data_IF_427303306072
#
_entry.id   IF_427303306072
#
_cell.length_a   1.000
_cell.length_b   1.000
_cell.length_c   1.000
_cell.angle_alpha   90.00
_cell.angle_beta   90.00
_cell.angle_gamma   90.00
#
_symmetry.space_group_name_H-M   'P 1'
#
loop_
_entity.id
_entity.type
_entity.pdbx_description
1 polymer ?
#
# COMPACT_ATOMS: atom_id res chain seq x y z
N UNK A 1 8.20 12.52 16.64
CA UNK A 1 8.04 11.99 14.77
C UNK A 1 6.43 12.82 14.20
N UNK A 2 6.31 13.00 13.32
CA UNK A 2 5.08 13.60 13.04
C UNK A 2 3.47 12.57 12.28
N UNK A 3 2.82 12.15 12.73
CA UNK A 3 1.97 11.24 12.65
C UNK A 3 0.55 11.98 11.66
N UNK A 4 -0.07 11.06 10.36
CA UNK A 4 -1.19 11.68 9.64
C UNK A 4 -1.89 10.26 9.50
N UNK A 5 -3.16 10.83 9.89
CA UNK A 5 -4.39 9.49 10.29
C UNK A 5 -4.57 9.48 8.85
N UNK A 6 -4.87 8.34 8.84
CA UNK A 6 -6.09 7.65 8.07
C UNK A 6 -6.90 8.50 6.95
N UNK A 7 -7.05 8.41 5.61
CA UNK A 7 -7.94 8.94 4.86
C UNK A 7 -8.97 8.04 5.01
N UNK A 8 -10.79 8.68 5.06
CA UNK A 8 -11.45 8.27 4.88
C UNK A 8 -11.61 7.36 3.31
N UNK A 9 -12.59 6.29 3.31
CA UNK A 9 -12.98 6.02 2.20
C UNK A 9 -13.20 7.16 0.38
N UNK A 10 -13.09 6.47 0.02
CA UNK A 10 -13.47 7.73 -1.42
C UNK A 10 -14.80 7.12 -2.30
N UNK A 11 -15.45 7.73 -2.48
CA UNK A 11 -16.69 7.90 -3.58
C UNK A 11 -16.48 7.11 -4.86
N UNK A 12 -15.03 7.15 -5.64
CA UNK A 12 -14.84 7.02 -7.03
C UNK A 12 -13.93 7.98 -7.56
N UNK A 13 -13.70 7.25 -8.90
CA UNK A 13 -12.63 8.53 -9.24
C UNK A 13 -12.96 9.85 -9.33
N UNK A 14 -14.74 10.09 -9.54
CA UNK A 14 -14.23 11.34 -9.32
C UNK A 14 -14.52 12.04 -8.03
N UNK A 15 -14.31 11.71 -6.78
CA UNK A 15 -14.38 12.51 -5.45
C UNK A 15 -13.46 13.37 -5.44
N UNK A 16 -14.23 14.86 -5.13
CA UNK A 16 -13.53 16.19 -5.13
C UNK A 16 -12.29 16.38 -4.42
N UNK A 17 -12.21 15.44 -3.64
CA UNK A 17 -10.82 15.66 -2.60
C UNK A 17 -9.86 14.16 -3.30
N UNK A 18 -9.85 13.60 -4.06
CA UNK A 18 -9.00 12.95 -5.00
C UNK A 18 -7.71 14.24 -5.25
N UNK A 19 -6.26 13.91 -5.00
CA UNK A 19 -5.43 14.59 -6.00
C UNK A 19 -5.17 16.00 -4.77
N UNK A 20 -5.90 15.78 -3.47
CA UNK A 20 -5.73 17.26 -2.58
C UNK A 20 -4.56 17.03 -1.67
N UNK A 21 -3.85 17.96 -1.65
CA UNK A 21 -2.41 17.57 -0.70
C UNK A 21 -2.91 17.33 0.52
N UNK A 22 -2.65 16.18 1.14
CA UNK A 22 -2.77 16.10 2.64
C UNK A 22 -1.70 16.69 3.96
N UNK A 23 -0.64 17.08 3.24
CA UNK A 23 -0.10 17.44 4.10
C UNK A 23 1.52 17.83 3.30
N UNK A 24 2.12 18.54 4.36
CA UNK A 24 4.53 18.47 3.68
C UNK A 24 4.90 17.78 4.59
N UNK A 25 5.89 17.24 4.04
CA UNK A 25 6.78 16.24 4.72
C UNK A 25 8.31 16.96 4.05
N UNK A 26 9.44 17.19 5.05
CA UNK A 26 10.73 17.75 4.97
C UNK A 26 11.44 16.55 4.43
N UNK A 27 12.77 17.01 3.78
CA UNK A 27 13.34 15.81 3.66
C UNK A 27 14.46 15.33 4.79
N UNK A 28 14.50 14.11 4.90
CA UNK A 28 15.16 13.56 5.49
C UNK A 28 14.45 13.16 7.37
N UNK A 29 13.14 13.66 6.87
CA UNK A 29 12.02 13.69 8.03
C UNK A 29 11.58 12.37 8.17
N UNK A 30 11.44 11.63 9.54
CA UNK A 30 10.70 10.34 9.57
C UNK A 30 9.22 10.45 10.40
N UNK A 31 8.40 9.80 9.34
CA UNK A 31 6.63 10.30 9.76
C UNK A 31 6.14 9.29 9.75
N UNK A 32 4.97 9.20 10.40
CA UNK A 32 3.91 7.45 10.33
C UNK A 32 2.57 7.92 9.23
N UNK A 33 2.46 7.25 8.79
CA UNK A 33 1.13 7.72 8.02
C UNK A 33 0.18 6.30 8.07
N UNK A 34 -0.86 6.28 8.42
CA UNK A 34 -1.53 5.72 9.03
C UNK A 34 -2.55 5.55 7.30
N UNK A 35 -3.02 4.13 7.00
CA UNK A 35 -3.59 4.11 5.61
C UNK A 35 -4.93 2.94 5.92
N UNK A 36 -5.88 2.56 5.22
CA UNK A 36 -6.51 1.87 5.17
C UNK A 36 -6.39 0.41 4.40
N UNK A 37 -7.02 -0.60 4.60
CA UNK A 37 -5.78 -1.53 3.88
C UNK A 37 -7.01 -1.79 2.60
N UNK A 38 -7.14 -2.08 1.50
CA UNK A 38 -7.67 -2.32 0.05
C UNK A 38 -9.03 -2.75 0.00
N UNK A 39 -9.87 -3.01 -0.69
CA UNK A 39 -11.13 -3.08 -0.89
C UNK A 39 -11.74 -4.00 0.12
N UNK A 40 -12.88 -3.10 0.68
CA UNK A 40 -13.71 -3.70 1.42
C UNK A 40 -13.59 -3.75 2.89
N UNK A 41 -12.29 -2.96 3.56
CA UNK A 41 -12.20 -3.00 5.05
C UNK A 41 -13.46 -2.07 5.69
N UNK A 42 -14.36 -1.92 4.94
CA UNK A 42 -15.79 -1.30 5.69
C UNK A 42 -16.35 -2.93 5.74
N UNK A 43 -15.74 -3.19 6.97
CA UNK A 43 -16.67 -4.97 6.89
C UNK A 43 -17.87 -4.69 7.72
N UNK A 44 -18.35 -4.14 7.98
CA UNK A 44 -20.27 -3.96 7.83
C UNK A 44 -20.78 -3.80 6.64
N UNK A 45 -20.24 -3.12 5.93
CA UNK A 45 -20.99 -3.01 4.53
C UNK A 45 -20.21 -3.98 3.20
N UNK A 46 -19.40 -4.73 3.72
CA UNK A 46 -18.83 -5.70 3.44
C UNK A 46 -20.39 -7.24 3.75
N UNK A 47 -20.46 -6.85 4.56
CA UNK A 47 -21.48 -8.22 5.10
C UNK A 47 -20.63 -8.93 6.20
N UNK A 48 -19.52 -8.79 6.35
CA UNK A 48 -19.18 -9.21 7.30
C UNK A 48 -19.48 -8.84 9.12
N UNK A 49 -19.84 -10.03 9.99
CA UNK A 49 -20.61 -9.60 11.25
C UNK A 49 -19.67 -10.30 11.90
N UNK A 50 -18.23 -11.08 11.97
CA UNK A 50 -17.52 -11.54 13.09
C UNK A 50 -16.45 -12.39 12.16
N UNK A 51 -15.10 -12.37 13.11
CA UNK A 51 -14.10 -12.42 12.41
C UNK A 51 -14.18 -14.36 12.13
N UNK A 52 -13.35 -14.50 11.31
CA UNK A 52 -13.10 -16.45 10.79
C UNK A 52 -14.80 -16.32 10.37
N UNK A 53 -15.42 -15.25 9.26
CA UNK A 53 -16.63 -15.67 8.49
C UNK A 53 -16.12 -15.58 6.89
N UNK A 54 -16.72 -16.60 6.47
CA UNK A 54 -16.28 -17.04 4.78
C UNK A 54 -18.06 -16.84 4.13
N UNK A 55 -17.84 -15.47 3.56
CA UNK A 55 -19.10 -15.40 2.44
C UNK A 55 -18.77 -15.83 1.14
N UNK A 56 -19.93 -15.93 0.40
CA UNK A 56 -19.68 -16.19 -0.89
C UNK A 56 -20.87 -14.71 -1.54
N UNK A 57 -20.24 -14.63 -2.62
CA UNK A 57 -21.26 -13.54 -3.95
C UNK A 57 -20.32 -12.58 -3.83
N UNK A 58 -20.48 -11.31 -4.52
CA UNK A 58 -20.20 -9.94 -5.07
C UNK A 58 -20.68 -8.91 -3.63
N UNK A 59 -19.73 -7.99 -3.19
CA UNK A 59 -19.90 -7.40 -2.30
C UNK A 59 -20.06 -6.12 -3.06
N UNK A 60 -20.69 -4.70 -2.53
CA UNK A 60 -20.20 -3.49 -3.13
C UNK A 60 -19.17 -2.73 -2.43
N UNK A 61 -18.02 -2.88 -3.54
CA UNK A 61 -16.71 -2.80 -3.59
C UNK A 61 -16.30 -1.00 -2.77
N UNK A 62 -15.93 -0.66 -2.12
CA UNK A 62 -14.91 0.76 -1.30
C UNK A 62 -14.04 0.64 -1.40
N UNK A 63 -13.39 1.66 -2.37
CA UNK A 63 -11.68 1.63 -2.71
C UNK A 63 -11.00 2.54 -1.60
N UNK A 64 -10.49 1.81 -0.84
CA UNK A 64 -9.40 2.35 0.40
C UNK A 64 -9.01 3.37 -0.67
N UNK A 65 -8.57 5.20 -0.10
CA UNK A 65 -7.11 5.98 -0.56
C UNK A 65 -6.19 5.58 0.23
N UNK A 66 -5.40 5.07 -0.83
CA UNK A 66 -3.71 5.52 -1.10
C UNK A 66 -3.69 6.63 0.32
N UNK A 67 -3.08 6.53 1.72
CA UNK A 67 -2.48 7.75 2.53
C UNK A 67 -1.48 8.96 1.60
N UNK A 68 -2.25 10.07 1.47
CA UNK A 68 -1.58 11.33 0.65
C UNK A 68 -2.46 11.59 -0.30
N UNK A 69 -2.14 12.54 -1.47
CA UNK A 69 -0.70 12.89 -1.23
C UNK A 69 -0.04 13.89 -0.95
N UNK A 70 1.35 13.29 -0.02
CA UNK A 70 1.92 14.29 0.44
C UNK A 70 3.21 14.96 -0.31
N UNK A 71 3.05 16.57 -0.43
CA UNK A 71 3.84 17.19 -0.54
C UNK A 71 5.13 17.20 -0.09
N UNK A 72 6.45 16.50 -0.92
CA UNK A 72 7.61 16.72 -0.14
C UNK A 72 8.30 18.22 -0.70
N UNK A 73 9.14 19.11 0.52
CA UNK A 73 9.64 19.75 0.34
C UNK A 73 10.91 19.73 -0.31
N UNK A 74 11.17 20.93 -1.55
CA UNK A 74 12.48 20.90 -2.05
C UNK A 74 12.30 20.19 -3.19
N UNK A 75 11.60 18.91 -3.48
CA UNK A 75 11.70 17.90 -4.52
C UNK A 75 10.94 18.47 -5.55
N UNK A 76 11.47 18.85 -6.99
CA UNK A 76 11.40 19.49 -8.75
C UNK A 76 11.07 17.87 -9.32
N UNK A 77 10.41 18.24 -10.34
CA UNK A 77 10.41 16.88 -11.53
C UNK A 77 11.94 16.70 -11.70
N UNK A 78 11.92 15.53 -12.19
CA UNK A 78 13.26 14.98 -12.46
C UNK A 78 14.03 14.35 -10.96
N UNK A 79 13.46 15.02 -10.49
CA UNK A 79 14.52 14.56 -8.84
C UNK A 79 14.10 12.99 -8.52
N UNK A 80 15.02 12.11 -7.78
CA UNK A 80 14.92 10.80 -7.53
C UNK A 80 14.92 11.17 -5.83
N UNK A 81 13.62 10.36 -5.64
CA UNK A 81 13.56 10.41 -4.43
C UNK A 81 13.54 9.05 -3.68
N UNK A 82 13.56 9.05 -2.35
CA UNK A 82 14.53 7.68 -1.61
C UNK A 82 13.16 7.70 -0.89
N UNK A 83 12.39 6.59 -0.43
CA UNK A 83 11.52 6.09 0.28
C UNK A 83 11.51 5.30 1.02
N UNK A 84 12.28 5.27 2.52
CA UNK A 84 12.91 4.21 3.63
C UNK A 84 11.75 3.73 4.55
N UNK A 85 11.44 2.58 4.20
CA UNK A 85 10.21 1.67 4.78
C UNK A 85 10.71 1.46 5.86
N UNK A 86 10.84 1.54 7.15
CA UNK A 86 11.64 1.42 8.58
C UNK A 86 11.02 0.23 9.25
N UNK A 87 9.28 0.68 9.11
CA UNK A 87 8.38 -0.13 10.04
C UNK A 87 6.87 -0.04 9.45
N UNK A 88 6.08 -1.18 9.70
CA UNK A 88 4.63 -1.41 9.75
C UNK A 88 3.62 -1.56 10.83
N UNK A 89 3.03 -1.66 11.15
CA UNK A 89 2.18 -1.63 12.44
C UNK A 89 1.10 -1.95 11.70
N UNK A 90 0.57 -3.67 11.69
CA UNK A 90 -0.94 -3.68 11.17
C UNK A 90 -1.86 -3.62 12.07
N UNK A 91 -3.07 -3.86 11.37
CA UNK A 91 -4.41 -4.04 12.30
C UNK A 91 -4.64 -5.36 12.43
N UNK A 92 -5.96 -5.41 13.70
CA UNK A 92 -6.19 -6.55 13.96
C UNK A 92 -6.95 -7.60 13.34
N UNK A 93 -7.15 -7.32 11.87
CA UNK A 93 -8.24 -7.57 10.85
C UNK A 93 -7.55 -7.65 9.78
N UNK A 94 -7.23 -8.42 8.67
CA UNK A 94 -7.08 -8.87 7.61
C UNK A 94 -8.39 -9.53 6.72
N UNK A 95 -8.52 -8.73 5.97
CA UNK A 95 -9.84 -9.28 4.48
C UNK A 95 -8.83 -9.57 3.33
N UNK A 96 -9.12 -10.98 2.97
CA UNK A 96 -8.91 -11.74 1.66
C UNK A 96 -9.58 -12.40 0.63
N UNK A 97 -9.81 -12.09 -0.45
CA UNK A 97 -10.95 -12.32 -1.14
C UNK A 97 -10.24 -13.21 -2.07
N UNK A 98 -11.22 -14.31 -2.87
CA UNK A 98 -10.98 -14.65 -3.95
C UNK A 98 -11.94 -14.40 -5.33
N UNK A 99 -10.70 -13.49 -6.20
CA UNK A 99 -11.30 -12.56 -7.18
C UNK A 99 -11.23 -13.38 -8.82
N UNK A 100 -10.61 -14.87 -8.77
CA UNK A 100 -10.62 -15.28 -10.26
C UNK A 100 -12.01 -15.74 -10.55
N UNK A 101 -12.03 -15.58 -11.88
CA UNK A 101 -13.45 -16.39 -12.61
C UNK A 101 -13.90 -18.08 -12.19
N UNK A 102 -12.49 -18.91 -11.84
CA UNK A 102 -12.10 -20.00 -12.19
C UNK A 102 -12.21 -20.60 -10.58
N UNK A 103 -11.90 -19.84 -9.37
CA UNK A 103 -11.75 -19.88 -8.18
C UNK A 103 -12.60 -19.56 -7.28
N UNK A 104 -14.00 -19.75 -7.67
CA UNK A 104 -15.09 -19.01 -6.86
C UNK A 104 -15.09 -17.62 -6.25
N UNK A 105 -16.15 -17.55 -5.59
CA UNK A 105 -16.25 -15.64 -5.42
C UNK A 105 -16.28 -16.15 -3.73
N UNK A 106 -15.46 -16.18 -2.97
CA UNK A 106 -15.47 -15.92 -1.53
C UNK A 106 -14.52 -15.05 -0.90
N UNK A 107 -14.86 -14.40 0.28
CA UNK A 107 -14.03 -13.25 1.09
C UNK A 107 -14.18 -14.29 2.43
N UNK A 108 -12.85 -14.32 3.16
CA UNK A 108 -12.44 -13.87 4.57
C UNK A 108 -12.06 -13.42 4.98
N UNK A 109 -12.66 -12.60 6.41
CA UNK A 109 -12.21 -12.17 7.37
C UNK A 109 -11.51 -12.71 8.29
N UNK A 110 -9.76 -12.35 8.43
CA UNK A 110 -8.90 -13.57 9.25
C UNK A 110 -8.93 -12.41 10.31
N UNK A 111 -8.52 -13.27 11.76
CA UNK A 111 -7.50 -12.10 12.46
C UNK A 111 -6.31 -12.11 12.71
N UNK A 112 -5.82 -11.48 12.75
CA UNK A 112 -4.31 -10.95 13.16
C UNK A 112 -3.64 -10.84 14.53
N UNK A 113 -3.52 -11.55 14.88
CA UNK A 113 -2.77 -11.98 16.49
C UNK A 113 -1.31 -12.41 16.31
N UNK A 114 -0.27 -12.11 17.64
CA UNK A 114 1.08 -12.92 17.66
C UNK A 114 1.59 -12.79 16.35
N UNK A 115 2.19 -11.82 15.20
CA UNK A 115 2.38 -12.00 14.28
C UNK A 115 2.20 -12.66 13.39
N UNK A 116 0.75 -13.52 13.37
CA UNK A 116 0.14 -14.21 12.60
C UNK A 116 -1.03 -14.10 12.43
N UNK A 117 -1.59 -14.60 11.42
CA UNK A 117 -2.76 -14.55 9.95
C UNK A 117 -3.49 -15.79 10.76
N UNK A 118 -5.10 -15.51 11.14
CA UNK A 118 -6.00 -16.84 11.47
C UNK A 118 -6.55 -17.02 10.40
N UNK A 119 -6.59 -18.06 9.40
CA UNK A 119 -7.73 -17.93 8.73
C UNK A 119 -9.01 -19.56 9.02
N UNK A 120 -10.09 -19.26 9.05
CA UNK A 120 -11.00 -20.11 9.29
C UNK A 120 -10.46 -21.28 7.93
N UNK A 121 -11.06 -22.64 8.53
CA UNK A 121 -10.95 -23.10 9.47
C UNK A 121 -10.11 -23.27 10.98
N UNK A 122 -8.98 -23.24 10.40
CA UNK A 122 -7.21 -23.89 11.39
C UNK A 122 -6.14 -23.75 10.60
N UNK A 123 -6.31 -22.60 9.56
CA UNK A 123 -5.12 -22.00 8.44
C UNK A 123 -4.22 -21.32 9.56
N UNK A 124 -3.15 -20.92 9.46
CA UNK A 124 -2.73 -19.71 9.79
C UNK A 124 -0.85 -19.63 9.30
N UNK A 125 -1.21 -18.49 8.61
CA UNK A 125 -0.13 -18.10 8.22
C UNK A 125 1.04 -16.83 9.16
N UNK A 126 2.47 -16.83 9.04
CA UNK A 126 3.13 -15.19 8.98
C UNK A 126 2.69 -14.01 8.83
N UNK A 127 2.58 -13.04 9.46
CA UNK A 127 2.48 -11.98 9.00
C UNK A 127 3.62 -11.64 8.33
N UNK A 128 3.54 -10.88 7.06
CA UNK A 128 4.78 -10.68 6.23
C UNK A 128 4.20 -8.74 5.20
N UNK A 129 4.42 -8.17 5.80
CA UNK A 129 3.21 -6.33 5.54
C UNK A 129 4.53 -6.29 4.24
N UNK A 130 3.66 -5.81 3.78
CA UNK A 130 4.28 -5.33 2.20
C UNK A 130 2.91 -4.33 1.83
N UNK A 131 3.47 -3.17 1.02
CA UNK A 131 3.21 -1.92 0.43
C UNK A 131 2.79 -2.53 -1.31
N UNK A 132 1.68 -2.39 -1.33
CA UNK A 132 0.93 -2.67 -3.05
C UNK A 132 1.06 -1.65 -3.60
N UNK A 133 0.53 -0.55 -3.23
CA UNK A 133 0.52 1.06 -3.72
C UNK A 133 1.52 1.83 -3.59
N UNK A 134 2.60 2.52 -3.79
CA UNK A 134 2.88 3.48 -3.76
C UNK A 134 3.62 4.34 -5.09
N UNK A 135 3.11 5.87 -4.85
CA UNK A 135 4.12 6.58 -5.77
C UNK A 135 4.07 7.82 -6.01
N UNK A 136 4.88 8.78 -6.66
CA UNK A 136 5.01 9.75 -6.63
C UNK A 136 4.45 10.84 -7.91
N UNK A 137 2.89 10.42 -7.80
CA UNK A 137 1.61 11.44 -8.45
C UNK A 137 0.02 11.60 -7.37
N UNK A 138 0.07 12.50 -7.57
CA UNK A 138 -1.77 12.69 -7.19
C UNK A 138 -1.90 11.77 -8.16
N UNK A 139 -3.01 10.77 -7.45
CA UNK A 139 -3.72 9.73 -7.79
C UNK A 139 -3.43 9.56 -9.52
N UNK A 140 -2.88 8.74 -9.78
CA UNK A 140 -2.74 8.70 -11.58
C UNK A 140 -2.87 7.01 -11.43
N UNK A 141 -3.14 6.75 -12.71
CA UNK A 141 -2.84 4.77 -12.84
C UNK A 141 -1.49 5.15 -13.12
N UNK A 142 -1.22 3.21 -12.77
CA UNK A 142 -0.09 2.96 -12.44
C UNK A 142 1.20 2.97 -13.80
N UNK A 143 2.44 3.55 -13.73
CA UNK A 143 2.99 4.19 -14.58
C UNK A 143 4.27 3.29 -14.12
N UNK A 144 5.03 2.95 -15.38
CA UNK A 144 6.37 2.75 -15.16
C UNK A 144 7.45 3.69 -14.43
N UNK A 145 7.28 4.62 -14.74
CA UNK A 145 8.26 6.05 -13.81
C UNK A 145 7.78 6.53 -13.17
N UNK A 146 6.97 6.70 -12.45
CA UNK A 146 6.00 6.93 -11.17
C UNK A 146 5.49 6.38 -9.97
N UNK A 147 5.43 4.82 -10.65
CA UNK A 147 4.81 4.01 -9.76
C UNK A 147 3.62 3.51 -9.36
N UNK A 148 2.96 3.25 -8.95
CA UNK A 148 1.70 2.89 -8.52
C UNK A 148 1.13 1.62 -8.28
N UNK A 149 0.47 0.60 -8.30
CA UNK A 149 -0.44 -0.80 -8.16
C UNK A 149 1.05 -1.91 -8.41
N UNK A 150 2.28 -1.65 -7.52
CA UNK A 150 3.21 -2.33 -7.83
C UNK A 150 3.35 -3.98 -7.54
N UNK A 151 2.56 -3.78 -6.36
CA UNK A 151 2.12 -5.33 -5.88
C UNK A 151 3.82 -6.23 -5.50
N UNK A 152 4.50 -5.55 -4.87
CA UNK A 152 5.96 -6.31 -4.81
C UNK A 152 6.15 -6.70 -3.65
N UNK A 153 6.04 -7.90 -3.20
CA UNK A 153 6.89 -8.66 -2.08
C UNK A 153 8.10 -7.75 -1.37
N UNK A 154 9.08 -7.14 -2.13
CA UNK A 154 10.31 -6.96 -1.60
C UNK A 154 9.79 -4.93 -1.09
N UNK A 155 8.76 -4.73 -1.02
CA UNK A 155 8.41 -3.66 -0.75
C UNK A 155 7.51 -3.84 0.76
N UNK A 156 8.86 -3.74 1.59
CA UNK A 156 8.33 -4.11 2.97
C UNK A 156 9.25 -3.46 4.33
N UNK A 157 9.04 -3.57 5.43
CA UNK A 157 9.99 -3.07 6.07
C UNK A 157 11.44 -3.24 5.87
N UNK A 158 12.74 -2.23 6.29
CA UNK A 158 14.00 -2.34 5.43
C UNK A 158 14.16 -2.20 4.40
N UNK A 159 13.01 -1.89 3.12
CA UNK A 159 13.41 -1.49 2.35
C UNK A 159 13.36 -0.38 1.73
N UNK A 160 14.43 0.15 0.61
CA UNK A 160 13.58 1.63 0.46
C UNK A 160 13.35 1.75 -1.35
N UNK A 161 12.43 2.60 -1.72
CA UNK A 161 11.90 2.40 -3.21
C UNK A 161 12.37 4.06 -3.43
N UNK A 162 12.94 3.79 -4.79
CA UNK A 162 13.12 5.69 -5.36
C UNK A 162 12.38 5.48 -6.51
N UNK A 163 11.60 6.50 -6.51
CA UNK A 163 10.97 6.78 -7.38
C UNK A 163 11.31 8.17 -7.97
N UNK A 164 11.51 8.38 -8.95
CA UNK A 164 11.40 9.75 -9.81
C UNK A 164 10.22 10.85 -9.79
N UNK A 165 10.09 11.64 -9.28
CA UNK A 165 9.20 12.60 -9.80
C UNK A 165 9.01 13.18 -10.94
N UNK A 166 8.16 13.41 -10.85
CA UNK A 166 7.09 14.15 -12.34
C UNK A 166 6.55 15.29 -12.23
N UNK A 167 6.34 15.80 -10.93
CA UNK A 167 5.65 16.95 -10.92
C UNK A 167 6.34 17.82 -9.16
N UNK A 168 6.34 19.07 -9.06
CA UNK A 168 6.71 19.66 -7.90
C UNK A 168 6.59 18.84 -6.67
N UNK A 169 7.52 18.52 -5.69
CA UNK A 169 6.99 17.83 -4.24
C UNK A 169 6.41 16.56 -4.41
N UNK A 170 6.57 15.97 -5.59
CA UNK A 170 6.54 14.69 -5.65
C UNK A 170 5.59 13.83 -5.88
N UNK A 171 4.55 14.43 -4.91
CA UNK A 171 2.94 14.15 -4.50
C UNK A 171 3.14 12.31 -4.01
N UNK A 172 3.57 12.48 -2.74
CA UNK A 172 4.27 10.91 -2.82
C UNK A 172 2.73 10.47 -1.92
N UNK A 173 1.99 8.94 -2.46
CA UNK A 173 0.88 8.59 -2.12
C UNK A 173 1.26 6.79 -1.53
N UNK A 174 0.53 6.46 -0.88
CA UNK A 174 1.32 4.97 -0.62
C UNK A 174 -0.06 4.49 0.43
N UNK A 175 -0.26 3.13 0.11
CA UNK A 175 -1.69 2.48 1.06
C UNK A 175 -1.48 0.94 0.51
N UNK A 176 -2.55 0.32 0.48
CA UNK A 176 -3.22 -0.60 -0.14
C UNK A 176 -2.11 -1.90 0.51
N UNK A 177 -1.87 -1.69 1.64
CA UNK A 177 -1.29 -3.05 2.82
C UNK A 177 -1.41 -4.28 2.66
N UNK A 178 -1.01 -5.35 2.59
CA UNK A 178 -1.44 -6.13 2.48
C UNK A 178 -0.60 -6.93 3.39
N UNK A 179 -1.05 -7.87 4.90
CA UNK A 179 -0.69 -8.65 5.60
C UNK A 179 0.31 -9.72 5.21
N UNK A 180 -0.15 -10.05 4.22
CA UNK A 180 0.89 -11.08 3.43
C UNK A 180 -0.09 -11.31 1.98
N UNK A 181 1.14 -11.14 0.95
CA UNK A 181 0.65 -11.68 0.13
C UNK A 181 1.46 -12.56 -1.13
N UNK A 182 1.17 -13.95 -1.53
CA UNK A 182 2.09 -14.09 -2.52
C UNK A 182 2.30 -13.56 -3.84
N UNK A 183 3.83 -14.37 -4.44
CA UNK A 183 4.71 -13.45 -5.73
C UNK A 183 3.25 -13.39 -6.57
N UNK A 184 3.31 -12.19 -7.51
CA UNK A 184 2.36 -12.58 -8.97
C UNK A 184 0.62 -11.80 -8.29
N UNK A 185 0.69 -11.86 -6.86
CA UNK A 185 -0.95 -11.60 -6.93
C UNK A 185 -1.89 -12.16 -7.42
N UNK A 186 -1.76 -14.32 -7.61
CA UNK A 186 -1.99 -14.07 -8.51
C UNK A 186 -4.05 -14.59 -8.07
N UNK A 187 -4.71 -14.06 -7.24
CA UNK A 187 -5.51 -14.20 -6.37
C UNK A 187 -6.55 -12.98 -6.89
N UNK A 188 -5.53 -11.88 -7.34
CA UNK A 188 -5.99 -10.20 -7.19
C UNK A 188 -6.35 -9.69 -6.16
N UNK A 189 -5.83 -10.36 -5.38
CA UNK A 189 -5.77 -10.00 -3.87
C UNK A 189 -4.95 -10.43 -2.83
N UNK A 190 -4.32 -9.46 -1.87
CA UNK A 190 -3.33 -10.17 -1.04
C UNK A 190 -4.13 -10.40 -0.01
N UNK A 191 -3.91 -10.30 0.94
CA UNK A 191 -4.58 -9.93 2.66
C UNK A 191 -4.48 -8.63 2.80
N UNK A 192 -5.31 -7.64 2.20
CA UNK A 192 -5.97 -6.53 2.90
C UNK A 192 -5.99 -6.17 4.00
N UNK A 193 -5.18 -5.17 4.70
CA UNK A 193 -5.05 -4.82 6.16
C UNK A 193 -4.86 -3.47 6.24
N UNK A 194 -5.30 -3.11 7.26
CA UNK A 194 -4.47 -1.61 7.93
C UNK A 194 -3.89 -0.92 8.44
N UNK A 195 -3.00 -0.41 8.05
CA UNK A 195 -1.36 -0.41 8.18
C UNK A 195 -0.78 1.25 9.05
N UNK A 196 -0.42 1.85 10.12
CA UNK A 196 0.73 2.60 9.92
C UNK A 196 2.06 2.82 9.84
N UNK A 197 2.34 2.83 8.78
CA UNK A 197 3.69 2.93 8.01
C UNK A 197 4.59 4.28 8.61
N UNK A 198 5.66 3.03 9.29
CA UNK A 198 6.78 4.38 9.76
C UNK A 198 8.00 4.48 8.28
N UNK A 199 8.29 5.70 8.05
CA UNK A 199 9.04 5.96 6.69
C UNK A 199 9.66 7.43 7.18
N UNK A 200 10.71 7.16 6.25
CA UNK A 200 11.49 8.67 6.02
C UNK A 200 11.54 8.51 4.20
N UNK A 201 11.59 9.95 3.93
CA UNK A 201 11.56 10.67 2.21
C UNK A 201 13.10 11.18 2.25
N UNK A 202 14.07 10.95 1.24
CA UNK A 202 14.93 11.68 1.43
C UNK A 202 15.39 11.67 -0.19
N UNK A 203 16.36 12.68 -0.50
CA UNK A 203 16.72 12.81 -1.93
C UNK A 203 17.69 11.44 -2.54
N UNK A 204 17.46 10.95 -3.27
CA UNK A 204 18.16 9.86 -3.85
C UNK A 204 18.99 10.39 -5.19
N UNK A 205 20.20 9.60 -5.08
CA UNK A 205 21.53 9.43 -6.31
C UNK A 205 20.66 9.58 -8.12
N UNK A 206 19.77 8.73 -7.62
CA UNK A 206 19.05 7.93 -9.04
C UNK A 206 19.37 7.48 -9.57
N UNK A 207 18.93 6.30 -10.46
CA UNK A 207 19.33 5.23 -11.68
C UNK A 207 19.54 5.45 -12.85
N UNK A 208 20.00 4.55 -13.65
CA UNK A 208 20.23 4.77 -15.25
C UNK A 208 19.21 3.91 -15.88
N UNK A 209 17.61 4.34 -15.20
CA UNK A 209 16.27 4.09 -15.61
C UNK A 209 15.36 4.32 -15.57
N UNK A 210 14.27 4.76 -16.05
CA UNK A 210 12.80 5.41 -15.55
C UNK A 210 11.90 4.79 -14.34
N UNK A 211 11.74 3.69 -14.41
CA UNK A 211 11.19 3.08 -13.87
C UNK A 211 12.09 3.03 -11.90
N UNK A 212 10.68 2.99 -11.18
CA UNK A 212 11.06 2.87 -9.83
C UNK A 212 11.83 1.25 -9.46
N UNK A 213 12.87 1.99 -8.58
CA UNK A 213 13.70 1.13 -8.14
C UNK A 213 13.36 0.42 -6.62
N UNK A 214 13.76 -0.97 -6.18
CA UNK A 214 13.18 -1.50 -4.62
C UNK A 214 15.06 -2.07 -4.37
N UNK A 215 15.54 -1.20 -3.40
CA UNK A 215 16.78 -1.20 -2.71
C UNK A 215 16.27 -2.02 -1.56
N UNK A 216 16.44 -3.59 -1.47
CA UNK A 216 16.59 -4.36 0.23
C UNK A 216 18.30 -4.59 0.36
N UNK A 217 18.10 -5.37 1.68
CA UNK A 217 19.36 -6.00 2.16
C UNK A 217 20.22 -6.44 0.85
N UNK A 218 21.11 -5.68 0.48
CA UNK A 218 22.16 -6.35 -0.48
C UNK A 218 21.78 -6.83 -1.72
N UNK A 219 20.38 -6.47 -2.44
CA UNK A 219 19.77 -6.38 -3.94
C UNK A 219 19.35 -5.20 -4.17
N UNK A 220 19.35 -4.90 -5.58
CA UNK A 220 18.95 -3.73 -5.86
C UNK A 220 17.85 -4.13 -7.22
N UNK A 221 16.42 -4.03 -7.18
CA UNK A 221 15.77 -4.17 -8.50
C UNK A 221 15.26 -3.31 -9.07
N UNK A 222 15.00 -3.34 -10.15
CA UNK A 222 13.92 -2.12 -10.93
C UNK A 222 12.89 -2.67 -11.68
N UNK A 223 11.58 -1.70 -11.68
CA UNK A 223 10.89 -2.26 -12.02
C UNK A 223 10.64 -2.72 -13.83
N UNK A 224 11.93 -2.44 -14.60
CA UNK A 224 12.10 -2.55 -15.58
C UNK A 224 12.28 -4.05 -15.83
N UNK A 225 12.79 -5.12 -14.91
CA UNK A 225 13.19 -6.42 -14.57
C UNK A 225 12.23 -7.39 -14.10
N UNK A 226 10.96 -7.12 -13.70
CA UNK A 226 9.95 -7.29 -13.27
C UNK A 226 8.69 -8.09 -14.19
#
# INVERSE_FOLDING_TARGET
>A
MRHFTRTPFYSGPDDPEMGQVRGKLALDETVVIETIGGADNDYEAAGFLKVGQIISGDSHRRYARPGGPFFIEGIEPDDWVAIEIINMEVGPYGFYRNGGPNWGNWRCLAAVRDGLIHFPPDFVVPVRPMIGVIQLASWAPSGIDHGGNMDFNAIQPGSTVHIRAQKPGGLLSLGDVHARMGDGELTGAGVEIDAAITLKVSRSPGFPCSAPVVETTGVVESAEEW
#
